data_IF_837863126290
#
_entry.id   IF_837863126290
#
_cell.length_a   1.000
_cell.length_b   1.000
_cell.length_c   1.000
_cell.angle_alpha   90.00
_cell.angle_beta   90.00
_cell.angle_gamma   90.00
#
_symmetry.space_group_name_H-M   'P 1'
#
loop_
_entity.id
_entity.type
_entity.pdbx_description
1 polymer ?
#
# COMPACT_ATOMS: atom_id res chain seq x y z
N UNK A 1 -11.61 -20.95 2.98
CA UNK A 1 -11.42 -19.18 3.60
C UNK A 1 -10.97 -18.49 2.51
N UNK A 2 -11.67 -17.35 1.83
CA UNK A 2 -10.67 -16.49 0.90
C UNK A 2 -9.66 -16.07 1.21
N UNK A 3 -9.05 -15.09 0.51
CA UNK A 3 -8.11 -13.95 1.25
C UNK A 3 -8.84 -12.60 0.42
N UNK A 4 -9.33 -12.03 1.23
CA UNK A 4 -9.78 -10.44 1.36
C UNK A 4 -8.46 -9.71 0.96
N UNK A 5 -8.70 -8.24 0.11
CA UNK A 5 -7.59 -7.46 0.05
C UNK A 5 -8.36 -6.35 0.16
N UNK A 6 -7.97 -5.73 0.84
CA UNK A 6 -7.96 -3.91 0.42
C UNK A 6 -6.87 -3.17 0.81
N UNK A 7 -7.29 -2.23 -0.23
CA UNK A 7 -6.06 -1.00 -0.26
C UNK A 7 -6.17 0.61 -0.25
N UNK A 8 -6.37 1.16 0.64
CA UNK A 8 -6.32 2.24 1.13
C UNK A 8 -5.09 3.32 0.56
N UNK A 9 -5.06 4.16 -0.01
CA UNK A 9 -4.02 5.08 -1.26
C UNK A 9 -4.69 6.90 -0.55
N UNK A 10 -3.66 6.87 -0.06
CA UNK A 10 -3.21 8.55 0.47
C UNK A 10 -2.04 9.21 0.16
N UNK A 11 -2.12 10.73 -0.25
CA UNK A 11 -0.98 11.32 -0.11
C UNK A 11 -0.72 12.16 0.68
N UNK A 12 -0.01 12.93 1.30
CA UNK A 12 0.15 13.88 2.01
C UNK A 12 1.23 15.05 2.07
N UNK A 13 1.90 15.85 2.82
CA UNK A 13 3.01 16.30 2.47
C UNK A 13 3.37 16.41 4.05
N UNK A 14 4.60 16.09 4.34
CA UNK A 14 5.40 16.19 5.70
C UNK A 14 6.98 16.99 5.44
N UNK A 15 7.80 17.34 6.56
CA UNK A 15 8.53 17.87 6.92
C UNK A 15 9.39 17.95 5.44
N UNK A 16 9.73 16.71 5.13
CA UNK A 16 10.80 16.32 3.42
C UNK A 16 10.24 16.27 2.41
N UNK A 17 8.81 16.67 2.31
CA UNK A 17 7.43 16.67 1.03
C UNK A 17 6.76 16.12 1.00
N UNK A 18 6.72 15.93 -0.41
CA UNK A 18 5.19 15.16 -0.61
C UNK A 18 5.68 13.87 -0.44
N UNK A 19 4.51 12.99 -0.01
CA UNK A 19 4.44 11.48 0.39
C UNK A 19 3.17 11.21 -0.40
N UNK A 20 3.96 9.71 -0.83
CA UNK A 20 2.61 8.59 -1.15
C UNK A 20 2.37 7.48 0.04
N UNK A 21 1.30 6.82 0.28
CA UNK A 21 1.10 6.01 1.78
C UNK A 21 0.11 5.21 1.21
N UNK A 22 0.10 3.48 0.63
CA UNK A 22 -0.61 2.62 0.30
C UNK A 22 -0.66 1.54 1.89
N UNK A 23 -1.90 1.59 2.53
CA UNK A 23 -2.47 0.88 3.14
C UNK A 23 -3.06 -0.42 2.60
N UNK A 24 -1.85 -1.87 2.58
CA UNK A 24 -2.91 -3.20 2.02
C UNK A 24 -3.12 -3.53 3.54
N UNK A 25 -4.41 -4.37 3.52
CA UNK A 25 -5.04 -4.99 4.32
C UNK A 25 -5.48 -6.50 3.76
N UNK A 26 -4.58 -7.39 4.26
CA UNK A 26 -5.16 -8.91 3.97
C UNK A 26 -5.70 -9.36 4.92
N UNK A 27 -7.11 -10.16 4.94
CA UNK A 27 -7.88 -10.88 5.65
C UNK A 27 -8.38 -12.12 5.31
N UNK A 28 -8.14 -13.10 6.17
CA UNK A 28 -8.47 -14.39 6.00
C UNK A 28 -8.76 -15.15 7.22
N UNK A 29 -10.07 -15.16 7.56
CA UNK A 29 -11.09 -15.94 7.86
C UNK A 29 -11.03 -14.60 9.51
N UNK A 30 -10.26 -15.33 10.55
CA UNK A 30 -9.98 -14.42 12.03
C UNK A 30 -8.48 -13.66 11.72
N UNK A 31 -8.20 -14.00 11.07
CA UNK A 31 -6.02 -13.31 10.71
C UNK A 31 -6.53 -11.98 10.00
N UNK A 32 -5.45 -11.19 10.18
CA UNK A 32 -5.01 -10.05 9.16
C UNK A 32 -3.82 -9.39 9.30
N UNK A 33 -3.33 -9.62 8.16
CA UNK A 33 -2.42 -8.88 8.02
C UNK A 33 -2.28 -7.49 7.13
N UNK A 34 -1.41 -6.40 7.63
CA UNK A 34 -1.36 -4.92 7.24
C UNK A 34 0.08 -4.29 6.90
N UNK A 35 0.03 -3.77 5.43
CA UNK A 35 1.59 -3.91 5.34
C UNK A 35 0.99 -1.75 4.28
N UNK A 36 1.86 -1.44 5.19
CA UNK A 36 1.61 0.40 4.79
C UNK A 36 3.39 0.44 3.87
N UNK A 37 3.32 0.72 3.06
CA UNK A 37 3.99 1.15 1.86
C UNK A 37 3.78 2.36 1.71
N UNK A 38 5.22 3.28 1.63
CA UNK A 38 5.07 5.09 2.40
C UNK A 38 6.46 5.59 1.14
N UNK A 39 6.26 6.50 0.24
CA UNK A 39 7.45 6.65 -0.84
C UNK A 39 7.14 7.98 -0.58
N UNK A 40 8.31 9.11 -1.16
CA UNK A 40 8.22 9.85 -2.17
C UNK A 40 7.11 10.19 -2.91
N UNK A 41 6.59 10.82 -3.42
CA UNK A 41 5.76 11.26 -5.16
C UNK A 41 6.28 11.73 -5.93
N UNK A 42 7.69 12.06 -5.31
CA UNK A 42 8.63 11.92 -7.06
C UNK A 42 8.86 10.48 -7.39
N UNK A 43 8.97 9.29 -6.90
CA UNK A 43 9.35 7.85 -6.76
C UNK A 43 7.59 7.27 -7.41
N UNK A 44 6.59 7.86 -7.57
CA UNK A 44 5.57 6.91 -8.21
C UNK A 44 5.33 5.83 -8.53
N UNK A 45 6.22 5.81 -9.40
CA UNK A 45 6.01 4.42 -10.41
C UNK A 45 7.17 3.22 -9.59
N UNK A 46 8.20 3.68 -8.83
CA UNK A 46 8.52 2.76 -7.73
C UNK A 46 7.79 2.31 -6.77
N UNK A 47 7.15 3.13 -6.42
CA UNK A 47 5.59 2.94 -5.40
C UNK A 47 4.57 2.04 -5.61
N UNK A 48 4.16 2.31 -6.64
CA UNK A 48 3.37 1.26 -7.27
C UNK A 48 3.19 0.00 -7.61
N UNK A 49 4.80 -0.06 -8.44
CA UNK A 49 5.77 -1.24 -8.87
C UNK A 49 5.52 -2.34 -7.43
N UNK A 50 6.14 -1.34 -6.28
CA UNK A 50 6.07 -1.86 -4.83
C UNK A 50 4.55 -2.67 -4.57
N UNK A 51 3.89 -1.62 -4.82
CA UNK A 51 2.28 -2.16 -4.07
C UNK A 51 2.05 -3.12 -5.18
N UNK A 52 1.80 -3.21 -6.68
CA UNK A 52 1.35 -4.16 -7.21
C UNK A 52 2.09 -5.03 -6.95
N UNK A 53 3.35 -5.68 -7.11
CA UNK A 53 4.39 -7.15 -5.85
C UNK A 53 3.43 -7.36 -5.16
N UNK A 54 3.35 -6.62 -4.07
CA UNK A 54 2.35 -7.12 -2.67
C UNK A 54 0.97 -7.79 -3.04
N UNK A 55 0.17 -6.58 -3.58
CA UNK A 55 -1.19 -7.52 -4.39
C UNK A 55 -1.44 -8.77 -5.21
N UNK A 56 0.01 -9.00 -5.88
CA UNK A 56 -0.43 -10.07 -7.17
C UNK A 56 -0.59 -9.45 -8.54
N UNK A 57 -0.22 -7.93 -8.45
CA UNK A 57 -1.07 -7.36 -9.50
C UNK A 57 -2.72 -7.15 -10.08
N UNK A 58 -3.31 -7.43 -8.53
CA UNK A 58 -4.23 -7.10 -8.27
C UNK A 58 -4.62 -6.21 -7.99
#
# INVERSE_FOLDING_TARGET
>A
QGLDLRQLDISGSVEGGKVLSTTIAAVSGTRTAVVNVISLEKDVKAHEALVNSLTGGK
#
